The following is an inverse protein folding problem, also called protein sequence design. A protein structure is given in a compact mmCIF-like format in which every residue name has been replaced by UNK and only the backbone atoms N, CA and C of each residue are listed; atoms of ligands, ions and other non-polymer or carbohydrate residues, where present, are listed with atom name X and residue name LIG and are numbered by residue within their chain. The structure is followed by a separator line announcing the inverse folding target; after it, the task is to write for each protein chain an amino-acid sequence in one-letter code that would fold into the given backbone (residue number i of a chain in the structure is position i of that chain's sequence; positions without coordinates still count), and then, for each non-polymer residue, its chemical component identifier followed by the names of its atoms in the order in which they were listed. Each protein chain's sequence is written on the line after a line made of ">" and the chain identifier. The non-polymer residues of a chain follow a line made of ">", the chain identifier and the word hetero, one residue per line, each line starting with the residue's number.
data_IF_369857437374
#
_entry.id   IF_369857437374
#
_cell.length_a   1.000
_cell.length_b   1.000
_cell.length_c   1.000
_cell.angle_alpha   90.00
_cell.angle_beta   90.00
_cell.angle_gamma   90.00
#
_symmetry.space_group_name_H-M   'P 1'
#
loop_
_entity.id
_entity.type
_entity.pdbx_description
1 polymer ?
#
# COMPACT_ATOMS: atom_id res chain seq x y z
N UNK A 1 0.50 -31.30 0.30
CA UNK A 1 0.40 -29.35 0.64
C UNK A 1 -0.48 -29.11 0.55
N UNK A 2 -1.42 -28.38 1.68
CA UNK A 2 -3.06 -28.24 1.40
C UNK A 2 -2.55 -26.42 0.80
N UNK A 3 -3.70 -26.50 -0.29
CA UNK A 3 -4.07 -25.17 -0.61
C UNK A 3 -4.75 -24.36 0.20
N UNK A 4 -4.01 -23.20 1.18
CA UNK A 4 -4.25 -22.17 2.11
C UNK A 4 -5.00 -21.58 1.21
N UNK A 5 -5.00 -20.40 0.40
CA UNK A 5 -5.49 -19.66 0.04
C UNK A 5 -5.70 -19.98 -1.46
N UNK A 6 -6.59 -19.50 -2.01
CA UNK A 6 -7.37 -19.27 -3.57
C UNK A 6 -7.30 -18.24 -4.27
N UNK A 7 -6.63 -17.16 -5.33
CA UNK A 7 -6.32 -16.23 -6.10
C UNK A 7 -7.49 -16.13 -7.68
N UNK A 8 -7.71 -14.61 -7.49
CA UNK A 8 -8.70 -14.92 -9.26
C UNK A 8 -8.25 -13.56 -9.22
N UNK A 9 -7.40 -13.43 -10.74
CA UNK A 9 -7.08 -12.33 -11.34
C UNK A 9 -8.07 -11.56 -12.38
N UNK A 10 -8.22 -10.78 -13.37
CA UNK A 10 -8.44 -10.31 -14.34
C UNK A 10 -7.86 -9.99 -15.50
N UNK A 11 -8.09 -9.97 -16.47
CA UNK A 11 -7.67 -9.84 -17.65
C UNK A 11 -6.04 -8.74 -17.69
N UNK A 12 -6.06 -7.91 -16.79
CA UNK A 12 -5.44 -7.32 -16.96
C UNK A 12 -4.09 -7.45 -15.56
N UNK A 13 -4.57 -8.69 -15.34
CA UNK A 13 -3.18 -9.60 -14.22
C UNK A 13 -3.05 -8.74 -12.76
N UNK A 14 -4.63 -8.10 -12.62
CA UNK A 14 -5.05 -7.67 -11.02
C UNK A 14 -5.69 -8.31 -10.22
N UNK A 15 -5.32 -9.09 -8.92
CA UNK A 15 -5.99 -9.49 -8.45
C UNK A 15 -7.66 -8.83 -7.88
N UNK A 16 -8.68 -9.67 -8.34
CA UNK A 16 -10.04 -9.28 -8.13
C UNK A 16 -11.05 -9.90 -7.00
N UNK A 17 -10.33 -11.10 -6.78
CA UNK A 17 -10.50 -11.95 -5.43
C UNK A 17 -9.91 -12.49 -4.72
N UNK A 18 -9.36 -12.63 -3.54
CA UNK A 18 -8.78 -13.43 -2.45
C UNK A 18 -9.74 -14.55 -2.09
N UNK A 19 -9.62 -16.23 -1.52
CA UNK A 19 -10.08 -16.44 -0.89
C UNK A 19 -9.20 -17.00 0.49
N UNK A 20 -9.31 -16.88 1.60
CA UNK A 20 -8.62 -17.64 3.08
C UNK A 20 -9.19 -19.40 2.84
N UNK A 21 -8.59 -20.38 1.88
CA UNK A 21 -9.65 -21.60 2.38
C UNK A 21 -9.75 -22.07 3.45
N UNK A 22 -8.90 -22.08 4.49
CA UNK A 22 -8.89 -22.01 5.92
C UNK A 22 -9.96 -21.52 6.98
N UNK A 23 -10.09 -20.51 6.33
CA UNK A 23 -11.32 -19.66 7.52
C UNK A 23 -12.24 -19.30 6.35
N UNK A 24 -12.54 -19.55 5.33
CA UNK A 24 -13.94 -19.47 4.24
C UNK A 24 -13.73 -17.62 3.86
N UNK A 25 -12.69 -16.79 4.60
CA UNK A 25 -12.86 -15.61 4.85
C UNK A 25 -12.77 -15.17 2.99
N UNK A 26 -13.05 -14.31 2.58
CA UNK A 26 -12.57 -12.91 1.48
C UNK A 26 -12.35 -11.89 1.25
N UNK A 27 -11.33 -11.46 0.63
CA UNK A 27 -11.12 -9.98 0.22
C UNK A 27 -11.46 -10.23 -1.36
N UNK A 28 -12.10 -8.89 -1.94
CA UNK A 28 -12.33 -8.52 -3.03
C UNK A 28 -11.72 -6.93 -3.36
N UNK A 29 -11.58 -6.68 -4.65
CA UNK A 29 -10.74 -5.71 -4.99
C UNK A 29 -11.76 -5.43 -6.30
N UNK A 30 -12.45 -3.54 -6.41
CA UNK A 30 -12.58 -3.58 -7.37
C UNK A 30 -11.52 -2.05 -8.13
N UNK A 31 -11.10 -2.07 -9.53
CA UNK A 31 -10.06 -0.96 -10.07
C UNK A 31 -10.78 -0.55 -11.10
N UNK A 32 -10.61 1.10 -11.48
CA UNK A 32 -11.44 1.40 -12.15
C UNK A 32 -10.50 1.18 -13.79
N UNK A 33 -10.64 2.29 -14.83
CA UNK A 33 -9.72 2.20 -15.83
C UNK A 33 -8.83 2.50 -16.02
N UNK A 34 -8.06 3.18 -15.32
CA UNK A 34 -6.58 3.68 -15.07
C UNK A 34 -6.00 2.74 -14.22
N UNK A 35 -6.50 1.20 -13.68
CA UNK A 35 -6.19 0.21 -13.08
C UNK A 35 -5.67 0.71 -11.06
N UNK A 36 -6.33 1.83 -10.67
CA UNK A 36 -6.25 2.12 -9.89
C UNK A 36 -7.10 1.54 -8.63
N UNK A 37 -7.19 1.51 -7.51
CA UNK A 37 -8.23 0.64 -6.12
C UNK A 37 -9.21 1.41 -5.87
N UNK A 38 -10.80 0.89 -6.28
CA UNK A 38 -11.54 2.02 -5.81
C UNK A 38 -12.64 1.69 -5.52
N UNK A 39 -12.56 0.31 -5.10
CA UNK A 39 -13.55 -0.67 -3.69
C UNK A 39 -12.21 -1.61 -3.03
N UNK A 40 -12.86 -1.95 -1.96
CA UNK A 40 -12.15 -3.45 -1.29
C UNK A 40 -13.45 -3.71 -0.31
N UNK A 41 -13.84 -5.18 -0.33
CA UNK A 41 -14.84 -5.67 0.22
C UNK A 41 -13.90 -6.51 1.06
N UNK A 42 -13.85 -6.91 2.36
CA UNK A 42 -12.96 -7.55 3.45
C UNK A 42 -14.08 -8.01 4.35
N UNK A 43 -14.50 -9.78 3.71
CA UNK A 43 -16.17 -9.90 4.48
C UNK A 43 -16.70 -9.36 4.07
N UNK A 44 -17.83 -8.47 5.25
CA UNK A 44 -18.89 -7.69 5.25
C UNK A 44 -18.56 -6.13 5.03
N UNK A 45 -17.27 -5.89 5.41
CA UNK A 45 -16.87 -4.65 5.55
C UNK A 45 -16.56 -4.20 3.77
N UNK A 46 -17.02 -3.02 3.23
CA UNK A 46 -16.81 -2.46 2.59
C UNK A 46 -16.58 -1.27 2.46
N UNK A 47 -15.17 -1.17 1.75
CA UNK A 47 -14.42 0.25 1.45
C UNK A 47 -14.24 0.89 0.44
N UNK A 48 -14.84 2.09 0.02
CA UNK A 48 -14.66 2.77 -1.15
C UNK A 48 -13.52 3.71 -1.19
N UNK A 49 -12.69 4.26 -2.19
CA UNK A 49 -11.53 5.01 -2.39
C UNK A 49 -11.80 5.78 -3.76
N UNK A 50 -11.09 7.31 -3.23
CA UNK A 50 -10.75 8.38 -3.62
C UNK A 50 -9.42 8.43 -3.92
N UNK A 51 -8.51 7.86 -5.07
CA UNK A 51 -6.94 7.95 -5.45
C UNK A 51 -6.96 9.17 -6.21
N UNK A 52 -5.61 10.03 -5.56
CA UNK A 52 -5.08 11.16 -5.82
C UNK A 52 -4.85 11.04 -7.69
N UNK A 53 -5.42 11.25 -8.23
CA UNK A 53 -5.22 11.22 -9.90
C UNK A 53 -4.12 12.30 -10.42
N UNK A 54 -3.50 13.44 -9.41
CA UNK A 54 -2.31 14.23 -9.84
C UNK A 54 -1.31 14.40 -9.74
N UNK A 55 -1.28 14.19 -8.29
CA UNK A 55 -0.09 14.05 -7.17
C UNK A 55 0.17 12.74 -7.01
N UNK A 56 -0.51 11.56 -7.33
CA UNK A 56 0.21 10.25 -7.63
C UNK A 56 -1.30 8.86 -6.88
N UNK A 57 -1.60 8.17 -8.07
CA UNK A 57 -2.47 7.89 -8.08
C UNK A 57 -2.74 6.10 -7.18
N UNK A 58 -1.69 5.97 -6.51
CA UNK A 58 -1.76 5.25 -5.04
C UNK A 58 -1.89 5.83 -3.99
N UNK A 59 -2.35 6.92 -3.77
CA UNK A 59 -2.26 7.69 -2.34
C UNK A 59 -3.90 7.67 -2.69
N UNK A 60 -4.26 7.25 -1.67
CA UNK A 60 -5.72 7.10 -1.27
C UNK A 60 -6.42 8.10 -0.59
N UNK A 61 -6.86 8.92 -1.04
CA UNK A 61 -6.69 11.02 -0.38
C UNK A 61 -8.16 10.72 0.55
N UNK A 62 -9.74 10.03 -0.22
CA UNK A 62 -10.50 9.73 0.46
C UNK A 62 -10.96 7.87 1.02
N UNK A 63 -10.97 7.61 1.71
CA UNK A 63 -11.32 5.98 2.39
C UNK A 63 -12.79 6.18 3.10
N UNK A 64 -13.91 5.85 2.49
CA UNK A 64 -14.91 5.68 2.92
C UNK A 64 -15.46 4.04 3.53
N UNK A 65 -15.43 4.08 4.86
CA UNK A 65 -15.94 2.46 5.39
C UNK A 65 -17.00 2.72 5.87
N UNK A 66 -17.49 1.78 5.12
CA UNK A 66 -19.19 1.70 5.07
C UNK A 66 -19.60 1.52 6.72
N UNK A 67 -20.45 2.41 7.43
CA UNK A 67 -20.68 1.67 8.81
C UNK A 67 -19.74 2.02 9.79
N UNK A 68 -18.88 2.73 9.50
CA UNK A 68 -17.84 3.16 10.38
C UNK A 68 -17.84 4.79 9.98
N UNK A 69 -17.45 5.12 9.05
CA UNK A 69 -16.75 6.50 8.48
C UNK A 69 -16.16 6.65 7.66
N UNK A 70 -15.42 8.30 7.69
CA UNK A 70 -14.37 8.63 6.48
C UNK A 70 -13.15 8.95 7.02
N UNK A 71 -12.42 8.67 6.61
CA UNK A 71 -10.64 9.05 6.52
C UNK A 71 -10.50 9.52 5.44
N UNK A 72 -9.95 11.38 5.65
CA UNK A 72 -8.99 12.14 4.82
C UNK A 72 -7.82 12.23 4.78
N UNK A 73 -6.70 11.78 3.88
CA UNK A 73 -5.47 11.50 4.42
C UNK A 73 -4.61 12.43 3.53
N UNK A 74 -3.52 13.48 3.64
CA UNK A 74 -3.03 14.00 3.76
C UNK A 74 -1.13 12.74 3.34
N UNK A 75 -0.57 12.94 2.13
CA UNK A 75 0.73 12.62 1.52
C UNK A 75 1.49 13.75 1.38
N UNK A 76 2.60 13.06 1.93
CA UNK A 76 4.17 13.98 1.16
C UNK A 76 4.73 13.52 0.38
N UNK A 77 6.02 13.89 0.11
CA UNK A 77 6.81 13.17 -1.13
C UNK A 77 6.69 11.64 -0.67
N UNK A 78 7.22 10.98 -2.22
CA UNK A 78 6.87 10.06 -2.12
C UNK A 78 6.31 8.94 -1.00
N UNK A 79 4.95 8.92 -1.78
CA UNK A 79 3.51 8.45 -1.06
C UNK A 79 3.51 8.16 0.27
N UNK A 80 4.52 8.61 1.19
CA UNK A 80 4.19 8.57 2.16
C UNK A 80 2.84 8.87 3.07
N UNK A 81 2.17 8.61 3.76
CA UNK A 81 1.04 9.15 4.16
C UNK A 81 1.71 10.20 5.63
N UNK A 82 0.97 11.27 5.50
CA UNK A 82 1.79 12.27 6.68
C UNK A 82 0.82 12.72 7.44
N UNK A 83 -0.19 12.76 7.42
CA UNK A 83 -1.61 12.87 8.14
C UNK A 83 -2.90 12.36 7.84
N UNK A 84 -4.09 12.13 8.97
CA UNK A 84 -5.11 11.42 8.10
C UNK A 84 -6.32 12.28 9.30
N UNK A 85 -7.25 12.44 9.06
CA UNK A 85 -8.57 12.91 9.78
C UNK A 85 -9.38 11.68 9.37
N UNK A 86 -9.81 11.28 10.48
CA UNK A 86 -11.45 10.29 10.71
C UNK A 86 -12.15 10.88 11.27
N UNK A 87 -13.15 10.74 10.27
CA UNK A 87 -14.54 11.22 11.02
C UNK A 87 -15.82 10.24 10.29
N UNK A 88 -16.39 10.13 11.52
CA UNK A 88 -17.37 8.94 12.30
C UNK A 88 -18.87 9.06 11.34
N UNK A 89 -19.56 8.12 10.92
CA UNK A 89 -20.37 8.05 10.49
C UNK A 89 -21.64 8.28 11.61
N UNK A 90 -22.91 8.61 11.33
CA UNK A 90 -24.13 8.85 12.56
C UNK A 90 -24.31 7.73 12.88
N UNK A 91 -24.01 8.07 14.47
CA UNK A 91 -24.47 6.43 15.07
C UNK A 91 -23.20 5.79 15.40
N UNK A 92 -22.17 6.25 15.20
CA UNK A 92 -20.71 5.73 15.63
C UNK A 92 -19.99 6.21 16.69
N UNK A 93 -20.02 4.98 17.56
CA UNK A 93 -19.57 5.45 18.89
C UNK A 93 -17.59 6.03 18.63
N UNK A 94 -17.51 5.70 17.70
CA UNK A 94 -15.61 6.09 17.66
C UNK A 94 -16.07 7.60 17.42
N UNK A 95 -14.45 8.68 17.94
CA UNK A 95 -14.80 9.86 17.91
C UNK A 95 -14.03 10.43 16.91
N UNK A 96 -14.26 11.53 15.99
CA UNK A 96 -13.06 12.10 14.70
C UNK A 96 -12.10 11.88 15.86
N UNK A 97 -10.81 11.49 14.92
CA UNK A 97 -9.49 11.62 15.31
C UNK A 97 -8.62 12.21 14.30
N UNK A 98 -7.79 13.32 14.66
CA UNK A 98 -6.35 13.41 13.61
C UNK A 98 -5.41 12.43 13.88
N UNK A 99 -4.53 12.33 13.06
CA UNK A 99 -3.37 11.32 13.33
C UNK A 99 -2.30 11.90 12.60
N UNK A 100 -1.28 12.09 12.91
CA UNK A 100 -0.08 12.19 11.90
C UNK A 100 1.11 11.20 12.31
N UNK A 101 1.41 11.03 11.24
CA UNK A 101 2.20 10.08 11.11
C UNK A 101 3.60 10.37 10.86
N UNK A 102 4.52 9.28 11.54
CA UNK A 102 6.27 9.52 11.24
C UNK A 102 6.63 8.21 11.03
N UNK A 103 7.21 8.51 9.60
CA UNK A 103 7.64 6.94 9.04
C UNK A 103 8.96 6.72 9.10
N UNK A 104 8.94 5.27 8.79
CA UNK A 104 10.47 5.36 9.04
C UNK A 104 11.67 5.27 7.62
N UNK A 105 12.58 4.97 7.33
CA UNK A 105 13.67 5.35 6.15
C UNK A 105 12.88 4.92 4.71
N UNK A 106 11.82 4.16 4.86
CA UNK A 106 11.52 2.76 3.50
C UNK A 106 10.04 3.74 3.11
N UNK A 107 9.49 4.62 4.26
CA UNK A 107 8.78 5.18 4.26
C UNK A 107 7.23 4.53 4.75
N UNK A 108 7.55 3.58 5.50
CA UNK A 108 6.51 2.89 6.50
C UNK A 108 6.14 3.66 7.34
N UNK A 109 4.96 3.55 7.78
CA UNK A 109 4.43 4.37 9.08
C UNK A 109 4.98 3.84 10.25
N UNK A 110 5.75 4.16 11.39
CA UNK A 110 6.59 3.66 12.05
C UNK A 110 5.98 4.19 13.18
N UNK A 111 5.56 5.45 13.33
CA UNK A 111 5.15 6.03 14.70
C UNK A 111 3.45 6.96 14.13
N UNK A 112 2.24 6.61 15.01
CA UNK A 112 1.28 7.86 14.88
C UNK A 112 0.95 8.42 16.01
N UNK A 113 0.79 9.59 16.37
CA UNK A 113 0.84 10.86 16.97
C UNK A 113 -0.98 11.05 16.80
N UNK A 114 -1.69 11.07 18.10
CA UNK A 114 -2.95 12.14 18.12
C UNK A 114 -2.55 13.49 18.12
N UNK A 115 -3.38 14.38 18.16
CA UNK A 115 -3.26 16.32 17.94
C UNK A 115 -3.06 16.60 19.19
N UNK A 116 -2.68 15.86 20.46
CA UNK A 116 -2.28 16.29 21.52
C UNK A 116 -0.41 16.00 21.60
N UNK A 117 0.21 14.99 20.30
CA UNK A 117 1.28 14.39 19.87
C UNK A 117 1.45 13.03 21.16
N UNK A 118 0.42 12.55 21.82
CA UNK A 118 0.17 11.55 22.37
C UNK A 118 0.69 10.20 21.14
N UNK A 119 1.58 9.20 21.18
CA UNK A 119 1.72 8.12 20.54
C UNK A 119 0.80 7.06 20.56
N UNK A 120 0.03 6.66 19.42
CA UNK A 120 -1.31 5.85 19.94
C UNK A 120 -1.03 4.44 19.27
N UNK A 121 0.56 4.58 17.76
CA UNK A 121 0.63 3.40 17.30
C UNK A 121 2.21 3.43 17.37
N UNK A 122 2.64 2.38 17.31
CA UNK A 122 3.88 1.89 16.77
C UNK A 122 3.78 0.72 16.07
N UNK A 123 4.45 0.57 15.17
CA UNK A 123 4.53 -0.31 13.66
C UNK A 123 5.75 -1.03 13.85
N UNK A 124 5.78 -2.33 14.36
CA UNK A 124 7.09 -2.72 14.09
C UNK A 124 7.07 -3.52 13.03
N UNK A 125 7.78 -3.77 12.04
CA UNK A 125 7.58 -5.09 11.17
C UNK A 125 9.36 -5.68 10.92
N UNK A 126 9.33 -7.11 10.09
CA UNK A 126 10.90 -7.49 9.97
C UNK A 126 11.07 -6.63 8.03
N UNK A 127 12.32 -6.97 7.91
CA UNK A 127 12.75 -6.23 6.98
C UNK A 127 12.13 -6.94 5.12
N UNK A 128 11.02 -7.67 5.73
CA UNK A 128 10.98 -8.24 4.60
C UNK A 128 8.50 -7.61 4.44
N UNK A 129 8.45 -6.71 5.96
CA UNK A 129 6.86 -6.23 6.43
C UNK A 129 6.00 -7.23 6.79
N UNK A 130 6.95 -8.47 7.44
CA UNK A 130 5.64 -9.01 8.57
C UNK A 130 6.16 -8.24 9.49
N UNK A 131 4.59 -8.02 9.92
CA UNK A 131 3.97 -7.33 11.27
C UNK A 131 4.55 -8.31 12.84
N UNK A 132 5.18 -7.32 13.68
CA UNK A 132 5.41 -8.11 14.65
C UNK A 132 4.58 -8.28 15.82
N UNK A 133 3.89 -7.14 15.72
CA UNK A 133 3.06 -6.59 16.96
C UNK A 133 1.59 -6.26 16.13
N UNK A 134 0.40 -6.71 16.18
CA UNK A 134 -0.93 -5.96 15.74
C UNK A 134 -1.23 -5.72 17.14
N UNK A 135 -1.26 -3.87 17.29
CA UNK A 135 -1.52 -3.19 17.62
C UNK A 135 -3.28 -3.33 18.06
N UNK A 136 -3.39 -3.64 19.17
CA UNK A 136 -5.20 -3.47 19.31
C UNK A 136 -5.98 -1.75 19.13
N UNK A 137 -5.08 -0.89 18.85
CA UNK A 137 -5.52 0.54 18.63
C UNK A 137 -6.81 0.20 17.58
N UNK A 138 -8.02 -0.21 17.50
CA UNK A 138 -8.73 -0.26 16.23
C UNK A 138 -9.23 1.24 16.28
N UNK A 139 -9.27 1.99 17.02
CA UNK A 139 -9.87 3.30 16.61
C UNK A 139 -9.46 4.59 15.42
N UNK A 140 -8.13 4.37 15.32
CA UNK A 140 -7.32 4.86 14.67
C UNK A 140 -6.50 4.30 13.62
N UNK A 141 -7.28 3.28 13.40
CA UNK A 141 -6.40 2.65 12.47
C UNK A 141 -6.11 2.81 10.54
N UNK A 142 -5.17 3.56 10.90
CA UNK A 142 -4.53 3.20 9.65
C UNK A 142 -3.26 2.16 9.85
N UNK A 143 -3.77 0.54 9.48
CA UNK A 143 -3.57 0.01 9.50
C UNK A 143 -1.78 -0.45 9.20
N UNK A 144 -0.93 -1.34 9.76
CA UNK A 144 0.04 -1.84 9.67
C UNK A 144 0.61 -1.40 8.28
N UNK A 145 1.05 -0.36 7.82
CA UNK A 145 1.69 -0.21 6.30
C UNK A 145 2.75 -0.75 6.35
N UNK A 146 3.25 -1.65 5.50
CA UNK A 146 4.66 -1.48 4.77
C UNK A 146 5.01 -0.76 3.77
N UNK A 147 5.90 -0.32 3.82
CA UNK A 147 6.13 0.99 2.70
C UNK A 147 5.00 1.83 2.90
N UNK A 148 4.42 1.35 1.73
CA UNK A 148 2.83 2.51 1.62
C UNK A 148 1.90 1.33 1.17
N UNK A 149 2.04 0.40 1.49
CA UNK A 149 0.83 -1.45 1.06
C UNK A 149 0.29 -1.19 2.44
N UNK A 150 -0.98 -1.65 2.21
CA UNK A 150 -2.28 -1.50 3.20
C UNK A 150 -2.00 -2.93 3.55
N UNK A 151 -1.86 -3.74 4.60
CA UNK A 151 -2.33 -5.11 4.89
C UNK A 151 -3.44 -5.41 4.88
N UNK A 152 -3.88 -6.75 4.21
CA UNK A 152 -5.15 -7.26 4.28
C UNK A 152 -5.17 -8.43 5.34
N UNK A 153 -5.66 -8.28 6.81
CA UNK A 153 -5.85 -9.20 7.22
C UNK A 153 -6.40 -10.52 6.86
N UNK A 154 -7.25 -10.76 5.62
CA UNK A 154 -8.02 -12.00 5.48
C UNK A 154 -7.19 -13.11 4.79
N UNK A 155 -5.94 -12.36 4.21
CA UNK A 155 -5.35 -12.75 3.11
C UNK A 155 -3.80 -12.92 3.77
N UNK A 156 -3.44 -11.84 4.66
CA UNK A 156 -2.43 -12.11 5.32
C UNK A 156 -0.95 -11.34 4.04
N UNK A 157 -1.46 -10.62 3.23
CA UNK A 157 -0.67 -9.88 2.05
C UNK A 157 -0.96 -8.47 2.51
N UNK A 158 0.42 -7.85 1.72
CA UNK A 158 0.57 -6.70 1.38
C UNK A 158 -0.38 -6.10 0.37
N UNK A 159 -1.35 -5.11 -0.05
CA UNK A 159 -1.69 -4.44 -1.42
C UNK A 159 -0.68 -3.38 -1.78
N UNK A 160 -0.14 -4.19 -2.36
CA UNK A 160 1.35 -3.21 -3.31
C UNK A 160 0.30 -2.70 -4.86
N UNK A 161 -0.93 -2.33 -4.62
CA UNK A 161 -1.05 -1.41 -5.15
C UNK A 161 -1.08 -2.18 -7.08
N UNK A 162 -0.02 -2.09 -7.23
CA UNK A 162 -0.41 -3.30 -8.99
C UNK A 162 0.09 -4.47 -8.93
N UNK A 163 0.49 -4.92 -7.88
CA UNK A 163 0.52 -6.47 -7.58
C UNK A 163 0.06 -6.71 -6.02
N UNK A 164 -0.62 -7.88 -5.27
CA UNK A 164 -0.03 -8.12 -4.19
C UNK A 164 1.05 -8.13 -3.51
N UNK A 165 1.58 -8.20 -1.97
CA UNK A 165 2.79 -8.66 -2.15
C UNK A 165 2.87 -9.69 -0.50
N UNK A 166 3.52 -11.05 -0.68
CA UNK A 166 3.68 -11.88 0.10
C UNK A 166 5.12 -11.47 1.20
N UNK A 167 4.43 -11.18 2.46
CA UNK A 167 5.89 -10.92 3.53
C UNK A 167 6.19 -11.99 4.28
N UNK A 168 5.66 -12.96 3.94
CA UNK A 168 6.33 -14.50 4.52
C UNK A 168 7.10 -15.08 3.20
N UNK A 169 6.76 -14.94 1.99
CA UNK A 169 7.63 -15.20 0.97
C UNK A 169 8.71 -14.05 0.23
N UNK A 170 8.89 -12.57 1.29
CA UNK A 170 9.78 -11.76 0.42
C UNK A 170 8.99 -11.64 -1.29
N UNK A 171 8.09 -12.04 -1.81
CA UNK A 171 7.92 -11.76 -3.12
C UNK A 171 6.32 -11.04 -3.12
N UNK A 172 6.81 -10.76 -4.60
CA UNK A 172 5.12 -10.81 -5.66
C UNK A 172 4.64 -11.77 -5.41
N UNK A 173 2.98 -11.46 -5.49
CA UNK A 173 2.42 -12.45 -5.89
C UNK A 173 1.62 -12.42 -7.66
N UNK A 174 2.17 -11.35 -8.02
CA UNK A 174 1.84 -11.13 -10.13
C UNK A 174 3.29 -11.07 -10.44
N UNK A 175 3.19 -11.56 -11.69
CA UNK A 175 3.95 -11.45 -12.29
C UNK A 175 4.48 -9.43 -12.90
N UNK A 176 5.47 -9.27 -12.62
CA UNK A 176 5.83 -7.46 -12.90
C UNK A 176 5.01 -7.31 -14.27
N UNK A 177 4.35 -6.04 -14.49
CA UNK A 177 3.73 -5.67 -15.73
C UNK A 177 4.85 -5.29 -16.97
N UNK A 178 5.87 -4.81 -15.88
CA UNK A 178 6.73 -4.22 -16.89
C UNK A 178 8.18 -5.11 -17.45
N UNK A 179 7.87 -6.38 -16.82
CA UNK A 179 8.66 -7.06 -17.17
C UNK A 179 10.25 -7.20 -17.16
N UNK A 180 10.82 -5.94 -16.35
CA UNK A 180 12.48 -5.31 -16.57
C UNK A 180 13.46 -6.14 -15.82
N UNK A 181 13.24 -7.47 -15.84
CA UNK A 181 13.89 -8.67 -14.59
C UNK A 181 13.56 -9.80 -15.08
N UNK A 182 14.50 -11.05 -15.43
CA UNK A 182 14.17 -12.45 -15.40
C UNK A 182 13.24 -13.05 -14.28
N UNK A 183 13.72 -12.55 -13.61
CA UNK A 183 11.88 -12.84 -12.48
C UNK A 183 11.79 -11.76 -12.04
N UNK A 184 10.10 -11.99 -12.74
CA UNK A 184 9.14 -11.19 -12.57
C UNK A 184 8.38 -10.66 -11.40
N UNK A 185 8.92 -11.93 -9.95
CA UNK A 185 8.04 -11.95 -8.53
C UNK A 185 9.29 -11.31 -7.72
N UNK A 186 10.17 -11.26 -8.11
CA UNK A 186 10.97 -10.53 -7.00
C UNK A 186 10.76 -9.26 -6.64
N UNK A 187 11.13 -8.94 -5.00
CA UNK A 187 10.66 -7.93 -4.51
C UNK A 187 11.48 -6.93 -4.17
N UNK A 188 11.97 -6.11 -4.61
CA UNK A 188 13.41 -5.16 -4.72
C UNK A 188 14.32 -5.92 -5.03
N UNK A 189 14.78 -6.44 -6.05
CA UNK A 189 15.32 -7.50 -6.57
C UNK A 189 16.39 -8.66 -5.56
N UNK A 190 15.13 -8.88 -4.55
CA UNK A 190 15.71 -9.55 -3.17
C UNK A 190 16.93 -8.67 -2.25
N UNK A 191 17.07 -7.51 -2.48
CA UNK A 191 17.48 -6.41 -1.69
C UNK A 191 16.56 -5.35 -1.14
N UNK A 192 15.75 -5.83 -0.01
CA UNK A 192 14.87 -4.74 0.51
C UNK A 192 14.94 -3.90 1.71
N UNK A 193 16.70 -3.98 1.83
CA UNK A 193 17.39 -3.35 3.16
C UNK A 193 17.77 -2.00 2.44
N UNK A 194 17.78 -2.06 0.95
CA UNK A 194 18.36 -0.82 -0.15
C UNK A 194 17.67 -0.35 -0.58
N UNK A 195 16.16 -0.69 -0.96
CA UNK A 195 15.21 -0.74 -1.67
C UNK A 195 14.05 -0.72 -1.04
N UNK A 196 12.73 0.05 -2.09
CA UNK A 196 11.95 0.32 -1.60
C UNK A 196 10.95 0.30 -3.18
N UNK A 197 9.74 -0.81 -3.49
CA UNK A 197 9.15 -0.84 -4.37
C UNK A 197 7.13 0.08 -3.81
N UNK A 198 7.21 1.60 -4.21
CA UNK A 198 5.96 2.21 -3.27
C UNK A 198 4.77 2.30 -4.32
N UNK A 199 5.08 1.69 -5.70
CA UNK A 199 3.93 1.25 -6.66
C UNK A 199 3.56 -0.41 -6.83
N UNK A 200 4.72 -0.82 -6.26
CA UNK A 200 4.46 -2.63 -6.84
C UNK A 200 4.68 -2.74 -7.84
N UNK A 201 5.68 -1.27 -8.73
CA UNK A 201 6.10 -1.85 -10.08
C UNK A 201 7.56 -1.69 -10.64
N UNK A 202 7.99 -0.62 -9.36
CA UNK A 202 9.69 -0.24 -10.12
C UNK A 202 10.15 -0.04 -8.95
N UNK A 203 11.32 -0.74 -8.08
CA UNK A 203 11.91 -0.26 -7.15
C UNK A 203 12.88 0.67 -7.13
N UNK A 204 12.51 1.26 -5.90
CA UNK A 204 13.66 2.43 -6.17
C UNK A 204 15.16 2.80 -4.99
N UNK A 205 16.02 2.70 -5.21
CA UNK A 205 17.06 2.52 -4.44
C UNK A 205 16.97 3.54 -3.04
N UNK A 206 17.39 3.16 -2.08
CA UNK A 206 17.48 3.44 -0.84
C UNK A 206 18.69 4.35 -0.52
N UNK A 207 20.02 3.79 -0.67
CA UNK A 207 21.26 4.31 -0.84
C UNK A 207 21.65 5.47 -1.60
N UNK A 208 21.33 6.73 -1.69
CA UNK A 208 21.63 7.42 -2.62
C UNK A 208 21.78 8.78 -1.41
N UNK A 209 21.55 8.73 -0.69
CA UNK A 209 21.96 10.30 0.49
C UNK A 209 23.14 11.47 0.03
N UNK A 210 24.24 10.78 -0.87
CA UNK A 210 25.61 11.02 -1.19
C UNK A 210 25.34 11.47 -2.63
N UNK A 211 24.61 10.49 -3.56
CA UNK A 211 24.55 10.69 -4.86
C UNK A 211 23.82 10.21 -5.35
N UNK A 212 22.51 10.40 -4.72
CA UNK A 212 21.01 10.55 -5.41
C UNK A 212 20.56 11.83 -5.65
N UNK A 213 21.11 12.92 -5.50
CA UNK A 213 20.68 14.21 -6.23
C UNK A 213 20.84 14.24 -7.36
N UNK A 214 21.96 13.49 -8.43
CA UNK A 214 22.29 13.89 -9.46
C UNK A 214 21.92 12.46 -10.48
N UNK A 215 20.91 11.30 -9.97
CA UNK A 215 20.89 10.51 -11.50
C UNK A 215 19.31 10.10 -11.26
N UNK A 216 18.18 10.56 -9.93
CA UNK A 216 17.25 10.51 -9.82
C UNK A 216 16.39 11.19 -11.14
N UNK A 217 16.91 11.76 -10.89
CA UNK A 217 16.63 13.41 -12.22
C UNK A 217 16.34 12.88 -13.87
N UNK A 218 17.62 11.73 -13.92
CA UNK A 218 18.19 11.66 -15.04
C UNK A 218 17.15 10.31 -16.55
N UNK A 219 16.60 9.83 -15.86
CA UNK A 219 15.97 8.37 -16.05
C UNK A 219 14.23 8.46 -16.36
N UNK A 220 14.06 9.45 -15.67
CA UNK A 220 12.43 9.93 -16.23
C UNK A 220 12.24 11.17 -17.38
N UNK A 221 13.30 11.93 -18.11
CA UNK A 221 13.31 12.56 -18.66
C UNK A 221 14.09 12.79 -19.89
N UNK A 222 14.72 11.30 -20.28
CA UNK A 222 15.80 11.24 -21.76
C UNK A 222 14.83 9.89 -22.71
N UNK A 223 13.94 9.36 -22.61
CA UNK A 223 13.10 8.29 -23.45
C UNK A 223 11.91 9.19 -24.46
N UNK A 224 11.85 10.06 -23.79
CA UNK A 224 10.77 11.03 -25.19
C UNK A 224 11.42 12.32 -26.35
N UNK A 225 12.68 11.72 -26.90
CA UNK A 225 12.67 12.54 -28.04
C UNK A 225 13.53 11.92 -29.35
N UNK A 226 12.87 12.17 -30.70
CA UNK A 226 13.37 11.14 -31.90
C UNK A 226 12.39 10.13 -31.96
N UNK A 227 11.68 9.73 -32.65
CA UNK A 227 11.35 10.56 -34.20
C UNK A 227 9.83 10.31 -34.34
N UNK A 228 8.99 11.78 -34.62
CA UNK A 228 8.07 12.06 -36.02
C UNK A 228 8.86 12.84 -37.06
N UNK A 229 9.60 12.04 -37.83
CA UNK A 229 9.47 13.10 -39.09
C UNK A 229 8.06 12.22 -40.24
N UNK A 230 7.61 13.49 -40.77
CA UNK A 230 6.84 13.29 -41.72
C UNK A 230 6.90 11.60 -42.68
#
# INVERSE_FOLDING_TARGET
>A
DQVLKNYVYDAANRMISGTNLVTGRKSEYTYNGLLARVKKTSDAIVSTYIPDYIGGMHNDLVTQVSGLGTVNAAFGHGYSRASQRFTPEAGVSIPAADTYFQNDLYGSPLFAADAEGMIKHRADHDIWGMPKNACEDRGIGAGLRFTTYEYDPVLEKHFAHARLYDPIQGRMLGTDPVKRRLNGYAYCGNDPANQTDPTGEIANILIGGIAGGMIGGAFSRSIFSSNRLL
#
